data_IF_757996357535
#
_entry.id   IF_757996357535
#
_cell.length_a   1.000
_cell.length_b   1.000
_cell.length_c   1.000
_cell.angle_alpha   90.00
_cell.angle_beta   90.00
_cell.angle_gamma   90.00
#
_symmetry.space_group_name_H-M   'P 1'
#
loop_
_entity.id
_entity.type
_entity.pdbx_description
1 polymer ?
#
# COMPACT_ATOMS: atom_id res chain seq x y z
N UNK A 1 10.69 6.11 -24.40
CA UNK A 1 9.31 5.69 -24.20
C UNK A 1 8.60 6.17 -23.39
N UNK A 2 7.48 7.30 -23.67
CA UNK A 2 6.78 7.37 -22.94
C UNK A 2 5.66 6.71 -22.24
N UNK A 3 5.76 6.65 -20.81
CA UNK A 3 5.10 5.54 -19.93
C UNK A 3 3.43 6.34 -19.99
N UNK A 4 2.75 5.13 -20.54
CA UNK A 4 0.84 5.93 -20.07
C UNK A 4 0.81 5.58 -18.77
N UNK A 5 -0.05 7.19 -18.53
CA UNK A 5 -0.01 7.31 -17.33
C UNK A 5 -1.05 6.29 -17.20
N UNK A 6 -1.26 5.78 -15.46
CA UNK A 6 -1.60 5.04 -15.03
C UNK A 6 -2.63 5.54 -13.56
N UNK A 7 -3.89 5.97 -13.40
CA UNK A 7 -4.10 6.55 -12.25
C UNK A 7 -3.77 5.84 -10.85
N UNK A 8 -3.63 6.78 -9.94
CA UNK A 8 -2.89 5.84 -8.62
C UNK A 8 -3.89 5.09 -8.52
N UNK A 9 -5.38 5.20 -8.03
CA UNK A 9 -5.69 4.05 -7.96
C UNK A 9 -5.67 2.82 -8.44
N UNK A 10 -5.49 3.03 -9.46
CA UNK A 10 -5.41 1.42 -10.28
C UNK A 10 -3.74 1.04 -10.11
N UNK A 11 -2.75 1.84 -10.08
CA UNK A 11 -1.64 1.15 -9.55
C UNK A 11 -1.44 0.80 -8.48
N UNK A 12 -2.10 1.15 -6.92
CA UNK A 12 -1.98 1.15 -5.85
C UNK A 12 -2.90 -0.53 -5.39
N UNK A 13 -3.72 -1.02 -6.70
CA UNK A 13 -4.45 -1.98 -6.50
C UNK A 13 -3.74 -2.93 -7.53
N UNK A 14 -3.09 -2.75 -8.32
CA UNK A 14 -2.00 -3.90 -9.07
C UNK A 14 -1.06 -4.38 -8.47
N UNK A 15 -0.39 -3.19 -7.66
CA UNK A 15 0.52 -3.29 -6.89
C UNK A 15 -0.02 -3.95 -5.54
N UNK A 16 -0.91 -3.70 -4.65
CA UNK A 16 -1.42 -4.56 -3.83
C UNK A 16 -1.23 -6.26 -4.26
N UNK A 17 -2.64 -6.36 -5.48
CA UNK A 17 -2.60 -7.70 -6.25
C UNK A 17 -1.12 -8.70 -6.39
N UNK A 18 -0.19 -7.93 -6.95
CA UNK A 18 0.72 -8.61 -7.89
C UNK A 18 1.70 -8.66 -6.98
N UNK A 19 2.08 -7.78 -5.77
CA UNK A 19 3.50 -7.60 -5.37
C UNK A 19 3.08 -7.65 -3.54
N UNK A 20 1.98 -6.82 -2.43
CA UNK A 20 2.07 -6.86 -1.55
C UNK A 20 0.95 -8.12 -1.08
N UNK A 21 0.25 -8.64 -1.74
CA UNK A 21 -0.81 -9.67 -1.66
C UNK A 21 0.09 -10.67 -1.34
N UNK A 22 0.89 -11.55 -2.25
CA UNK A 22 1.99 -12.58 -2.18
C UNK A 22 2.92 -12.82 -1.01
N UNK A 23 3.07 -11.43 -0.59
CA UNK A 23 4.15 -11.50 0.41
C UNK A 23 3.10 -11.08 2.15
N UNK A 24 2.25 -10.94 2.26
CA UNK A 24 1.48 -10.51 2.88
C UNK A 24 0.96 -12.48 3.12
N UNK A 25 0.22 -12.99 2.09
CA UNK A 25 -0.54 -14.20 2.31
C UNK A 25 0.58 -15.27 2.81
N UNK A 26 1.99 -15.50 2.27
CA UNK A 26 3.11 -15.89 2.82
C UNK A 26 3.18 -15.69 4.54
N UNK A 27 3.62 -14.82 5.16
CA UNK A 27 3.61 -14.32 6.27
C UNK A 27 2.55 -13.83 7.35
N UNK A 28 1.13 -14.18 6.57
CA UNK A 28 -0.16 -14.46 7.67
C UNK A 28 -0.50 -15.77 7.61
N UNK A 29 -0.48 -16.68 6.42
CA UNK A 29 -0.81 -18.09 6.61
C UNK A 29 -2.51 -17.94 6.90
N UNK A 30 -3.12 -17.09 6.24
CA UNK A 30 -4.63 -17.47 6.23
C UNK A 30 -5.50 -16.03 7.31
N UNK A 31 -4.44 -15.11 7.85
CA UNK A 31 -5.22 -14.34 8.96
C UNK A 31 -5.62 -13.31 8.08
N UNK A 32 -7.00 -12.97 8.21
CA UNK A 32 -7.78 -11.69 7.32
C UNK A 32 -7.00 -10.44 7.28
N UNK A 33 -6.95 -9.78 6.56
CA UNK A 33 -6.68 -8.41 6.47
C UNK A 33 -7.18 -7.55 5.40
N UNK A 34 -7.35 -5.88 5.64
CA UNK A 34 -8.01 -5.49 4.51
C UNK A 34 -7.30 -4.31 3.70
N UNK A 35 -7.10 -4.06 2.69
CA UNK A 35 -5.93 -2.72 2.11
C UNK A 35 -6.68 -2.32 1.50
N UNK A 36 -5.71 -0.66 1.70
CA UNK A 36 -6.42 0.39 0.99
C UNK A 36 -5.72 1.41 0.40
N UNK A 37 -5.75 2.15 -0.72
CA UNK A 37 -4.82 3.33 -0.85
C UNK A 37 -6.04 4.59 0.20
N UNK A 38 -5.21 5.17 0.54
CA UNK A 38 -5.84 6.19 2.07
C UNK A 38 -4.60 7.47 2.42
N UNK A 39 -5.01 8.53 2.33
CA UNK A 39 -4.58 9.74 2.49
C UNK A 39 -4.33 11.10 1.93
N UNK A 40 -3.71 11.81 2.01
CA UNK A 40 -3.93 13.10 1.14
C UNK A 40 -3.97 13.28 -0.20
N UNK A 41 -2.93 12.31 -1.37
CA UNK A 41 -2.91 12.63 -2.84
C UNK A 41 -4.23 12.78 -3.82
N UNK A 42 -3.65 13.15 -4.60
CA UNK A 42 -4.78 13.46 -5.48
C UNK A 42 -5.85 12.25 -5.99
N UNK A 43 -4.83 11.04 -6.29
CA UNK A 43 -5.38 9.32 -6.63
C UNK A 43 -6.12 9.00 -5.42
N UNK A 44 -5.85 9.55 -4.49
CA UNK A 44 -7.22 9.05 -3.52
C UNK A 44 -8.69 9.55 -3.53
N UNK A 45 -8.48 10.78 -4.47
CA UNK A 45 -9.90 11.33 -4.66
C UNK A 45 -9.94 10.90 -6.31
N UNK A 46 -9.40 10.14 -7.00
CA UNK A 46 -9.46 10.14 -8.26
C UNK A 46 -9.15 11.27 -9.50
N UNK A 47 -8.47 12.35 -8.60
CA UNK A 47 -8.11 13.20 -9.55
C UNK A 47 -6.61 14.02 -10.19
N UNK A 48 -6.15 12.34 -10.18
CA UNK A 48 -4.28 12.46 -10.21
C UNK A 48 -4.02 12.74 -11.93
N UNK A 49 -3.64 13.13 -12.10
CA UNK A 49 -3.07 13.47 -13.64
C UNK A 49 -1.33 12.68 -13.82
N UNK A 50 -0.78 12.81 -15.01
CA UNK A 50 0.64 13.25 -14.99
C UNK A 50 1.26 13.40 -14.39
N UNK A 51 0.94 14.81 -14.41
CA UNK A 51 1.44 15.96 -13.64
C UNK A 51 2.03 15.31 -12.23
N UNK A 52 0.97 15.01 -11.51
CA UNK A 52 0.57 14.44 -10.01
C UNK A 52 1.52 13.22 -9.92
N UNK A 53 2.66 13.23 -10.80
CA UNK A 53 3.71 11.98 -10.34
C UNK A 53 5.00 12.36 -10.05
N UNK A 54 5.09 13.56 -10.26
CA UNK A 54 6.55 14.91 -10.00
C UNK A 54 6.42 14.82 -8.40
N UNK A 55 5.30 14.24 -7.52
CA UNK A 55 6.14 14.21 -5.99
C UNK A 55 4.88 13.75 -5.52
N UNK A 56 5.20 13.29 -4.13
CA UNK A 56 4.03 12.49 -3.54
C UNK A 56 3.65 11.26 -4.02
N UNK A 57 3.87 10.64 -5.04
CA UNK A 57 2.60 9.89 -5.96
C UNK A 57 3.33 8.43 -6.18
N UNK A 58 2.72 7.33 -6.28
CA UNK A 58 3.76 6.26 -6.49
C UNK A 58 3.02 4.74 -5.74
N UNK A 59 3.30 3.21 -5.99
CA UNK A 59 2.78 2.14 -5.73
C UNK A 59 2.95 2.37 -4.01
N UNK A 60 1.54 3.05 -3.50
CA UNK A 60 1.20 3.09 -2.11
C UNK A 60 -0.25 2.67 -1.36
N UNK A 61 -0.53 2.13 -0.52
CA UNK A 61 -1.75 1.08 0.37
C UNK A 61 -0.91 1.15 1.54
N UNK A 62 -2.23 0.88 2.49
CA UNK A 62 -2.14 0.71 4.03
C UNK A 62 -2.63 -0.74 4.00
N UNK A 63 -2.69 -1.53 4.95
CA UNK A 63 -2.79 -2.72 5.08
C UNK A 63 -3.14 -2.97 7.10
N UNK A 64 -4.19 -3.87 7.16
CA UNK A 64 -4.91 -2.66 8.20
C UNK A 64 -5.16 -4.82 9.02
N UNK A 65 -4.90 -4.92 10.28
CA UNK A 65 -4.65 -6.08 10.82
C UNK A 65 -5.53 -6.43 11.55
N UNK A 66 -6.80 -7.31 11.85
CA UNK A 66 -7.56 -7.38 13.36
C UNK A 66 -6.96 -8.95 14.08
N UNK A 67 -6.89 -8.69 15.52
CA UNK A 67 -7.02 -10.12 15.72
C UNK A 67 -6.19 -10.36 17.38
N UNK A 68 -5.19 -11.16 18.00
CA UNK A 68 -4.98 -11.54 19.22
C UNK A 68 -2.91 -11.11 18.45
N UNK A 69 -2.05 -10.51 19.07
CA UNK A 69 -0.74 -10.57 18.73
C UNK A 69 -0.12 -9.29 17.84
N UNK A 70 -1.19 -8.71 17.34
CA UNK A 70 -1.37 -7.61 15.97
C UNK A 70 -0.20 -6.82 16.08
N UNK A 71 0.84 -6.15 17.24
CA UNK A 71 1.83 -5.76 17.42
C UNK A 71 3.05 -6.67 17.24
N UNK A 72 2.97 -7.80 17.10
CA UNK A 72 4.40 -8.57 16.98
C UNK A 72 4.31 -8.59 15.88
N UNK A 73 3.44 -8.72 14.83
CA UNK A 73 3.12 -9.59 13.48
C UNK A 73 3.45 -8.25 12.63
N UNK A 74 2.69 -7.14 12.85
CA UNK A 74 3.21 -5.79 12.22
C UNK A 74 4.40 -5.41 12.20
N UNK A 75 5.07 -5.39 13.56
CA UNK A 75 6.93 -5.63 13.04
C UNK A 75 7.89 -6.35 12.14
N UNK A 76 7.00 -7.75 11.95
CA UNK A 76 7.81 -8.77 11.42
C UNK A 76 7.11 -8.60 9.83
N UNK A 77 6.11 -8.24 9.38
CA UNK A 77 5.58 -7.36 8.31
C UNK A 77 6.10 -6.06 7.41
N UNK A 78 6.19 -5.48 8.36
CA UNK A 78 7.14 -4.13 8.19
C UNK A 78 8.85 -4.56 7.79
N UNK A 79 9.40 -5.17 8.40
CA UNK A 79 10.33 -5.99 8.20
C UNK A 79 10.83 -6.81 6.79
N UNK A 80 9.69 -7.92 6.86
CA UNK A 80 9.24 -8.52 5.37
C UNK A 80 9.42 -7.55 4.37
N UNK A 81 8.30 -6.70 3.82
CA UNK A 81 7.53 -5.98 3.08
C UNK A 81 8.90 -5.01 2.68
N UNK A 82 10.55 -4.28 3.97
CA UNK A 82 11.56 -3.33 3.58
C UNK A 82 12.06 -4.35 2.94
N UNK A 83 12.17 -5.74 2.60
CA UNK A 83 13.12 -6.82 2.19
C UNK A 83 12.99 -7.12 0.83
N UNK A 84 11.74 -7.28 0.73
CA UNK A 84 10.86 -8.20 -0.21
C UNK A 84 10.24 -7.16 -1.22
N UNK A 85 10.26 -5.80 -0.61
CA UNK A 85 9.20 -4.99 -2.03
C UNK A 85 10.55 -4.66 -3.10
N UNK A 86 10.04 -4.47 -4.44
CA UNK A 86 10.81 -4.51 -5.43
C UNK A 86 11.48 -2.85 -5.36
N UNK A 87 12.00 -2.71 -6.19
CA UNK A 87 13.24 -1.64 -6.53
C UNK A 87 11.79 -0.41 -7.27
N UNK A 88 11.40 -1.02 -8.35
CA UNK A 88 9.84 -0.75 -9.50
C UNK A 88 9.23 -1.42 -9.35
N UNK A 89 7.77 -0.76 -9.87
CA UNK A 89 6.75 -1.23 -10.18
C UNK A 89 5.97 -0.54 -11.40
N UNK A 90 5.68 -1.26 -12.59
CA UNK A 90 5.42 -0.94 -13.51
C UNK A 90 6.40 0.25 -14.08
N UNK A 91 7.27 0.37 -14.33
CA UNK A 91 8.04 1.77 -14.21
C UNK A 91 7.99 2.61 -13.03
N UNK A 92 7.27 2.85 -12.05
CA UNK A 92 7.30 3.88 -10.62
C UNK A 92 8.38 3.27 -9.73
N UNK A 93 9.20 4.31 -9.23
CA UNK A 93 9.88 3.96 -7.79
C UNK A 93 8.94 3.15 -7.09
N UNK A 94 9.18 1.90 -5.85
CA UNK A 94 8.42 1.80 -5.19
C UNK A 94 8.74 2.73 -3.93
N UNK A 95 9.90 3.27 -3.93
CA UNK A 95 10.42 3.67 -2.61
C UNK A 95 10.51 5.35 -3.38
N UNK A 96 10.22 6.28 -2.57
CA UNK A 96 10.25 7.53 -2.83
C UNK A 96 10.05 8.60 -1.51
N UNK A 97 11.20 9.81 -2.16
CA UNK A 97 10.95 10.69 -1.08
C UNK A 97 9.49 11.65 -0.86
N UNK A 98 8.93 11.38 0.77
CA UNK A 98 7.84 12.75 0.34
C UNK A 98 8.24 13.23 2.56
N UNK A 99 7.87 14.17 2.65
CA UNK A 99 7.79 15.67 2.01
C UNK A 99 9.34 15.43 1.73
N UNK A 100 9.77 16.90 0.40
CA UNK A 100 10.94 16.97 0.11
C UNK A 100 12.34 17.05 1.62
N UNK A 101 13.23 16.44 0.66
CA UNK A 101 14.31 16.26 1.67
C UNK A 101 14.44 14.47 3.27
N UNK A 102 12.79 14.73 2.74
CA UNK A 102 13.35 13.04 3.76
C UNK A 102 13.97 12.09 2.44
N UNK A 103 14.69 10.85 3.50
CA UNK A 103 15.01 9.47 2.40
C UNK A 103 13.92 9.00 1.90
N UNK A 104 14.03 8.58 0.98
CA UNK A 104 12.94 7.28 -0.05
C UNK A 104 13.09 6.42 1.02
N UNK A 105 11.66 6.03 1.15
CA UNK A 105 11.20 4.92 1.82
C UNK A 105 9.80 4.29 1.32
N UNK A 106 9.22 3.31 1.52
CA UNK A 106 8.13 2.47 0.79
C UNK A 106 6.97 3.14 1.24
N UNK A 107 5.97 3.24 0.81
CA UNK A 107 4.81 3.51 1.18
C UNK A 107 3.46 2.86 1.70
N UNK A 108 4.19 1.48 1.70
CA UNK A 108 3.02 0.60 2.59
C UNK A 108 3.16 0.04 3.93
N UNK A 109 1.80 0.48 4.69
CA UNK A 109 2.04 0.89 5.74
C UNK A 109 1.09 -0.39 6.70
N UNK A 110 1.38 -0.88 7.91
CA UNK A 110 0.73 -1.92 8.40
C UNK A 110 -0.09 -1.16 9.80
N UNK A 111 -1.05 -1.21 10.04
CA UNK A 111 -1.84 -1.17 11.08
C UNK A 111 -2.75 -1.53 11.93
N UNK A 112 -2.65 -1.53 13.10
CA UNK A 112 -3.06 -2.50 14.13
C UNK A 112 -4.63 -2.51 14.09
N UNK A 113 -5.52 -2.73 13.91
CA UNK A 113 -7.08 -1.93 13.86
C UNK A 113 -7.06 -2.60 15.48
N UNK A 114 -7.80 -1.94 16.54
CA UNK A 114 -7.95 -2.30 17.60
C UNK A 114 -9.38 -3.00 17.33
N UNK A 115 -10.21 -3.83 18.54
CA UNK A 115 -11.25 -4.18 18.79
C UNK A 115 -11.90 -2.99 18.82
N UNK A 116 -13.05 -3.04 18.28
CA UNK A 116 -14.68 -2.11 18.33
C UNK A 116 -14.46 -0.79 17.15
N UNK A 117 -13.50 -0.75 16.11
CA UNK A 117 -13.98 -0.01 14.98
C UNK A 117 -14.47 -0.36 13.44
N UNK A 118 -15.58 -0.69 13.79
CA UNK A 118 -16.36 -1.35 12.48
C UNK A 118 -15.96 -0.14 11.20
N UNK A 119 -15.15 -0.75 10.29
CA UNK A 119 -14.69 0.14 8.90
C UNK A 119 -16.05 -0.27 7.90
N UNK A 120 -16.77 1.09 8.08
CA UNK A 120 -17.96 1.32 7.24
C UNK A 120 -16.58 2.60 6.38
N UNK A 121 -15.37 2.28 5.25
CA UNK A 121 -14.95 2.97 4.56
C UNK A 121 -15.53 2.83 3.43
N UNK A 122 -16.01 4.19 2.80
CA UNK A 122 -16.39 4.06 0.99
C UNK A 122 -15.31 4.17 0.13
N UNK A 123 -14.00 3.22 1.00
CA UNK A 123 -12.79 3.23 -0.04
C UNK A 123 -12.62 2.07 -0.39
N UNK A 124 -12.83 1.38 -1.49
CA UNK A 124 -12.74 0.22 -2.04
C UNK A 124 -11.70 -0.98 -1.63
N UNK A 125 -11.83 -1.60 -0.73
CA UNK A 125 -11.56 -2.94 0.42
C UNK A 125 -11.10 -3.44 -0.82
N UNK A 126 -9.51 -3.98 -0.91
CA UNK A 126 -9.81 -5.14 -2.28
C UNK A 126 -9.62 -6.58 -0.93
N UNK A 127 -10.19 -7.36 -0.95
CA UNK A 127 -9.65 -8.98 -0.34
C UNK A 127 -8.50 -9.27 -0.10
N UNK A 128 -8.17 -9.89 1.02
CA UNK A 128 -7.07 -11.18 0.43
C UNK A 128 -7.40 -11.71 -1.06
N UNK A 129 -6.59 -12.34 -1.26
CA UNK A 129 -6.65 -13.32 -2.64
C UNK A 129 -7.13 -14.62 -2.10
N UNK A 130 -8.07 -15.27 -2.53
CA UNK A 130 -9.09 -16.74 -2.18
C UNK A 130 -8.36 -17.74 -2.55
#
# INVERSE_FOLDING_TARGET
>A
MTRRFLPGLELAELFHRQVVAPILDAALQGVAYSAALIGYGSEVQGFDTVRSTDHAWGPRLQVFLAGEDVRARVRLLEADLDRRLPTRFLGCPVRFSFPDGAPARHWVHVHDLRPGIPMTCGVMCWPAST
#
